data_IF_786273249104
#
_entry.id   IF_786273249104
#
_cell.length_a   1.000
_cell.length_b   1.000
_cell.length_c   1.000
_cell.angle_alpha   90.00
_cell.angle_beta   90.00
_cell.angle_gamma   90.00
#
_symmetry.space_group_name_H-M   'P 1'
#
loop_
_entity.id
_entity.type
_entity.pdbx_description
1 polymer ?
#
# COMPACT_ATOMS: atom_id res chain seq x y z
N UNK A 1 -7.51 30.79 -35.55
CA UNK A 1 -7.82 29.35 -35.72
C UNK A 1 -6.64 28.45 -34.65
N UNK A 2 -6.26 28.99 -33.82
CA UNK A 2 -5.10 27.80 -32.91
C UNK A 2 -5.69 26.68 -32.38
N UNK A 3 -4.99 25.68 -33.19
CA UNK A 3 -5.02 24.03 -33.21
C UNK A 3 -4.46 24.53 -31.67
N UNK A 4 -4.80 23.68 -30.34
CA UNK A 4 -4.40 23.29 -29.57
C UNK A 4 -4.35 21.54 -29.40
N UNK A 5 -4.01 21.43 -30.51
CA UNK A 5 -3.16 20.02 -30.33
C UNK A 5 -3.25 19.94 -28.87
N UNK A 6 -3.68 18.53 -28.40
CA UNK A 6 -3.38 17.99 -26.77
C UNK A 6 -2.41 17.90 -26.33
N UNK A 7 -1.66 18.00 -26.32
CA UNK A 7 -0.19 17.21 -25.61
C UNK A 7 -0.87 16.05 -24.90
N UNK A 8 -1.10 14.77 -25.06
CA UNK A 8 -1.14 13.68 -24.41
C UNK A 8 0.34 13.24 -23.64
N UNK A 9 -0.16 12.94 -22.43
CA UNK A 9 1.19 12.76 -21.47
C UNK A 9 1.75 11.56 -22.35
N UNK A 10 3.22 11.49 -22.28
CA UNK A 10 4.38 10.54 -22.70
C UNK A 10 3.82 9.27 -22.19
N UNK A 11 4.13 7.85 -22.62
CA UNK A 11 3.47 6.62 -22.31
C UNK A 11 4.44 6.46 -20.98
N UNK A 12 3.70 5.16 -20.46
CA UNK A 12 4.81 4.71 -19.31
C UNK A 12 6.41 4.12 -19.52
N UNK A 13 6.28 3.47 -20.63
CA UNK A 13 7.47 2.92 -21.09
C UNK A 13 8.43 3.92 -21.22
N UNK A 14 8.24 4.91 -21.35
CA UNK A 14 9.22 6.26 -21.32
C UNK A 14 10.00 6.18 -20.02
N UNK A 15 9.14 6.02 -19.07
CA UNK A 15 10.04 6.47 -17.64
C UNK A 15 10.21 4.96 -16.62
N UNK A 16 9.71 3.93 -17.53
CA UNK A 16 9.55 3.02 -16.78
C UNK A 16 9.56 1.62 -17.52
N UNK A 17 10.63 0.65 -17.53
CA UNK A 17 10.71 0.10 -17.95
C UNK A 17 9.68 -1.21 -17.40
N UNK A 18 8.88 -2.49 -17.75
CA UNK A 18 8.09 -3.36 -16.71
C UNK A 18 7.89 -4.78 -17.85
N UNK A 19 9.32 -5.54 -17.14
CA UNK A 19 9.39 -6.87 -17.84
C UNK A 19 8.38 -8.01 -16.98
N UNK A 20 8.01 -8.83 -17.97
CA UNK A 20 7.09 -10.42 -17.01
C UNK A 20 8.54 -11.28 -16.55
N UNK A 21 8.79 -12.16 -15.96
CA UNK A 21 9.65 -12.97 -15.30
C UNK A 21 9.21 -14.28 -16.10
N UNK A 22 9.72 -14.92 -16.83
CA UNK A 22 9.05 -16.67 -17.20
C UNK A 22 9.43 -17.62 -16.27
N UNK A 23 7.84 -17.47 -16.04
CA UNK A 23 7.55 -18.82 -14.85
C UNK A 23 7.57 -20.25 -15.64
N UNK A 24 8.26 -20.84 -14.11
CA UNK A 24 8.41 -22.51 -14.03
C UNK A 24 6.78 -23.12 -15.69
N UNK A 25 7.18 -23.80 -16.47
CA UNK A 25 6.30 -24.31 -17.14
C UNK A 25 5.43 -25.35 -16.54
N UNK A 26 3.96 -25.00 -16.62
CA UNK A 26 2.91 -26.11 -16.21
C UNK A 26 2.60 -25.31 -14.58
N UNK A 27 3.44 -24.64 -13.55
CA UNK A 27 3.09 -24.08 -12.41
C UNK A 27 2.12 -23.35 -12.53
N UNK A 28 1.20 -23.65 -11.01
CA UNK A 28 0.39 -22.36 -10.76
C UNK A 28 0.77 -21.48 -10.11
N UNK A 29 1.33 -20.47 -10.28
CA UNK A 29 2.28 -19.10 -9.29
C UNK A 29 1.48 -17.87 -9.42
N UNK A 30 0.49 -18.11 -8.74
CA UNK A 30 -0.21 -17.37 -7.94
C UNK A 30 0.28 -16.65 -6.50
N UNK A 31 1.34 -16.00 -7.25
CA UNK A 31 2.05 -15.22 -5.66
C UNK A 31 1.56 -14.62 -4.72
N UNK A 32 1.78 -15.08 -3.38
CA UNK A 32 1.59 -15.02 -1.98
C UNK A 32 2.62 -13.94 -1.37
N UNK A 33 4.13 -13.71 -1.51
CA UNK A 33 5.14 -13.23 -0.92
C UNK A 33 6.42 -13.10 -1.81
N UNK A 34 6.84 -12.34 -1.55
CA UNK A 34 8.42 -12.17 -2.14
C UNK A 34 9.36 -11.49 -1.33
N UNK A 35 10.78 -12.65 -1.09
CA UNK A 35 12.16 -12.14 -0.62
C UNK A 35 13.16 -11.94 -1.71
N UNK A 36 14.14 -10.74 -1.29
CA UNK A 36 15.17 -10.48 -1.84
C UNK A 36 16.33 -11.96 -1.12
N UNK A 37 17.32 -11.88 -1.68
CA UNK A 37 17.88 -13.23 -0.94
C UNK A 37 19.37 -12.06 -1.50
N UNK A 38 20.63 -13.31 -0.94
CA UNK A 38 21.40 -12.79 -1.04
C UNK A 38 22.10 -13.37 -2.68
N UNK A 39 23.19 -13.21 -3.58
CA UNK A 39 23.67 -13.66 -4.71
C UNK A 39 22.03 -13.12 -5.82
N UNK A 40 21.61 -12.02 -5.31
CA UNK A 40 21.24 -11.12 -6.18
C UNK A 40 19.58 -12.74 -6.80
N UNK A 41 19.24 -13.28 -6.01
CA UNK A 41 18.26 -14.64 -6.06
C UNK A 41 16.78 -14.23 -5.43
N UNK A 42 16.22 -14.17 -5.55
CA UNK A 42 14.45 -13.89 -5.37
C UNK A 42 13.65 -14.89 -4.69
N UNK A 43 13.53 -15.23 -3.61
CA UNK A 43 12.63 -16.32 -3.00
C UNK A 43 10.98 -16.00 -3.61
N UNK A 44 10.37 -16.84 -3.77
CA UNK A 44 8.97 -16.70 -4.00
C UNK A 44 7.81 -17.75 -3.37
N UNK A 45 7.10 -17.13 -2.55
CA UNK A 45 6.03 -17.91 -2.14
C UNK A 45 4.52 -17.94 -3.08
N UNK A 46 3.67 -19.15 -3.22
CA UNK A 46 2.71 -19.23 -4.13
C UNK A 46 1.61 -19.21 -2.89
N UNK A 47 0.03 -19.09 -3.75
CA UNK A 47 -0.95 -19.42 -2.55
C UNK A 47 -1.10 -20.53 -2.38
N UNK A 48 -0.44 -21.04 -2.88
CA UNK A 48 -0.49 -22.74 -2.76
C UNK A 48 -0.07 -23.65 -1.87
N UNK A 49 0.91 -22.86 -1.62
CA UNK A 49 1.64 -22.95 -0.56
C UNK A 49 3.89 -23.68 -1.10
N UNK A 50 3.51 -23.41 -2.23
CA UNK A 50 4.91 -23.85 -2.89
C UNK A 50 5.67 -22.42 -2.71
N UNK A 51 7.01 -22.45 -2.08
CA UNK A 51 8.01 -21.70 -1.85
C UNK A 51 9.42 -22.11 -3.61
N UNK A 52 9.31 -20.85 -3.88
CA UNK A 52 10.21 -20.85 -5.22
C UNK A 52 11.75 -20.36 -4.83
N UNK A 53 12.83 -20.75 -5.36
CA UNK A 53 14.10 -19.66 -5.64
C UNK A 53 13.68 -19.26 -6.98
N UNK A 54 14.24 -18.06 -7.41
CA UNK A 54 14.60 -17.53 -8.72
C UNK A 54 15.75 -17.12 -8.96
N UNK A 55 16.82 -17.46 -10.13
CA UNK A 55 17.91 -17.35 -9.95
C UNK A 55 17.72 -16.39 -11.50
N UNK A 56 18.87 -14.95 -11.63
CA UNK A 56 18.61 -14.68 -12.97
C UNK A 56 17.46 -13.31 -13.31
N UNK A 57 16.64 -13.12 -12.27
CA UNK A 57 15.33 -12.10 -12.12
C UNK A 57 16.00 -10.80 -12.67
N UNK A 58 17.05 -10.41 -11.86
CA UNK A 58 18.51 -9.29 -11.94
C UNK A 58 18.60 -9.39 -13.71
N UNK A 59 19.26 -9.98 -14.41
CA UNK A 59 19.70 -10.04 -15.67
C UNK A 59 18.66 -9.20 -16.62
N UNK A 60 19.85 -8.90 -17.56
CA UNK A 60 19.40 -8.53 -18.66
C UNK A 60 18.55 -9.20 -19.86
N UNK A 61 19.12 -10.32 -19.73
CA UNK A 61 18.44 -11.57 -20.51
C UNK A 61 17.76 -12.55 -19.40
N UNK A 62 16.28 -11.95 -19.56
CA UNK A 62 15.44 -13.06 -18.93
C UNK A 62 15.21 -14.53 -19.28
N UNK A 63 15.19 -15.10 -20.43
CA UNK A 63 15.48 -16.20 -21.24
C UNK A 63 16.41 -17.16 -20.13
N UNK A 64 17.38 -16.77 -19.85
CA UNK A 64 18.60 -17.13 -18.48
C UNK A 64 17.84 -17.60 -16.94
N UNK A 65 16.66 -17.08 -16.86
CA UNK A 65 15.59 -17.01 -15.35
C UNK A 65 15.28 -18.38 -15.14
N UNK A 66 15.84 -18.83 -14.02
CA UNK A 66 15.38 -20.53 -13.88
C UNK A 66 15.27 -20.80 -12.57
N UNK A 67 14.22 -21.70 -12.07
CA UNK A 67 13.80 -21.95 -10.77
C UNK A 67 13.90 -22.98 -10.03
N UNK A 68 14.03 -23.04 -8.92
CA UNK A 68 13.88 -23.88 -8.07
C UNK A 68 12.78 -24.18 -7.03
N UNK A 69 12.09 -25.25 -6.82
CA UNK A 69 11.70 -25.47 -5.53
C UNK A 69 11.88 -25.77 -4.59
N UNK A 70 11.76 -25.20 -3.85
CA UNK A 70 12.32 -25.26 -2.07
C UNK A 70 12.24 -25.54 -1.11
N UNK A 71 10.74 -25.11 -1.17
CA UNK A 71 9.52 -25.66 -0.15
C UNK A 71 8.43 -25.97 -0.47
N UNK A 72 7.37 -26.99 -0.07
CA UNK A 72 5.74 -27.06 -0.34
C UNK A 72 4.92 -27.79 0.64
N UNK A 73 3.67 -27.54 0.50
CA UNK A 73 2.91 -27.78 1.36
C UNK A 73 2.79 -26.55 2.98
N UNK A 74 3.07 -25.27 2.30
CA UNK A 74 2.84 -24.44 2.99
C UNK A 74 1.15 -24.05 3.34
N UNK A 75 0.98 -23.66 4.16
CA UNK A 75 -0.62 -22.81 4.62
C UNK A 75 -0.79 -21.35 3.83
N UNK A 76 -0.83 -20.99 2.87
CA UNK A 76 -0.51 -19.42 2.06
C UNK A 76 0.18 -18.56 2.83
N UNK A 77 1.34 -18.87 2.42
CA UNK A 77 2.25 -17.82 2.59
C UNK A 77 1.90 -15.89 2.03
N UNK A 78 1.34 -15.35 3.28
CA UNK A 78 1.20 -13.63 2.64
C UNK A 78 2.82 -12.64 3.35
N UNK A 79 3.57 -13.46 3.55
CA UNK A 79 4.04 -12.26 4.35
C UNK A 79 5.67 -13.41 3.90
N UNK A 80 6.98 -12.77 3.67
CA UNK A 80 8.36 -13.65 3.64
C UNK A 80 9.29 -12.35 3.60
N UNK A 81 10.74 -13.16 4.68
CA UNK A 81 11.83 -12.26 4.44
C UNK A 81 13.21 -12.99 4.29
N UNK A 82 14.25 -12.85 3.88
CA UNK A 82 15.51 -13.65 4.24
C UNK A 82 16.08 -12.74 5.64
N UNK A 83 16.83 -13.82 6.64
CA UNK A 83 17.43 -13.21 7.66
C UNK A 83 18.39 -14.32 8.26
N UNK A 84 19.48 -14.21 8.52
CA UNK A 84 20.22 -15.42 9.26
C UNK A 84 20.37 -16.80 8.19
N UNK A 85 20.77 -16.51 7.17
CA UNK A 85 20.35 -18.20 6.38
C UNK A 85 19.25 -18.80 6.63
N UNK A 86 18.37 -18.16 6.75
CA UNK A 86 16.60 -18.41 6.69
C UNK A 86 15.93 -17.79 5.80
N UNK A 87 14.99 -18.42 5.34
CA UNK A 87 13.19 -17.46 5.40
C UNK A 87 12.66 -17.66 6.21
N UNK A 88 12.02 -16.98 6.66
CA UNK A 88 10.95 -16.39 7.78
C UNK A 88 9.38 -16.08 7.02
N UNK A 89 8.10 -16.95 7.19
CA UNK A 89 7.46 -17.40 6.29
C UNK A 89 6.31 -16.71 7.71
N UNK A 90 5.33 -15.79 6.90
CA UNK A 90 3.59 -15.60 7.73
C UNK A 90 3.25 -16.40 6.92
N UNK A 91 2.59 -17.29 7.56
CA UNK A 91 1.37 -18.27 7.14
C UNK A 91 -0.23 -17.85 7.52
N UNK A 92 -0.87 -18.72 7.69
CA UNK A 92 -2.57 -18.46 7.99
C UNK A 92 -2.35 -18.95 9.31
N UNK A 93 -1.55 -19.61 10.33
CA UNK A 93 -1.49 -20.33 11.46
C UNK A 93 -0.71 -20.00 12.01
N UNK A 94 0.53 -19.40 11.48
CA UNK A 94 1.60 -19.65 12.09
C UNK A 94 2.94 -18.43 11.46
N UNK A 95 4.03 -18.23 12.04
CA UNK A 95 5.75 -17.88 11.56
C UNK A 95 6.07 -18.69 12.09
N UNK A 96 6.55 -19.35 10.46
CA UNK A 96 7.69 -20.22 10.40
C UNK A 96 8.94 -20.14 9.68
N UNK A 97 9.97 -20.46 10.59
CA UNK A 97 11.32 -20.55 9.78
C UNK A 97 11.51 -21.39 9.09
N UNK A 98 12.31 -21.23 8.18
CA UNK A 98 12.98 -22.15 7.37
C UNK A 98 14.00 -22.20 6.66
N UNK A 99 15.00 -23.37 6.46
CA UNK A 99 15.77 -23.52 6.43
C UNK A 99 16.84 -24.78 5.09
N UNK A 100 17.25 -24.64 4.82
CA UNK A 100 18.57 -25.82 3.95
C UNK A 100 19.72 -25.76 4.75
N UNK A 101 19.63 -27.04 5.85
CA UNK A 101 20.61 -27.40 6.44
C UNK A 101 21.63 -27.82 6.13
N UNK A 102 21.63 -28.80 4.96
CA UNK A 102 22.67 -30.00 4.31
C UNK A 102 22.92 -28.75 3.02
N UNK A 103 22.78 -28.05 2.83
CA UNK A 103 22.96 -27.19 1.56
C UNK A 103 22.59 -28.36 -0.10
N UNK A 104 21.54 -28.60 -0.06
CA UNK A 104 21.36 -29.70 -1.49
C UNK A 104 20.15 -28.66 -2.19
N UNK A 105 19.92 -27.61 -1.73
CA UNK A 105 18.67 -26.36 -2.24
C UNK A 105 17.59 -27.03 -2.07
N UNK A 106 17.27 -27.90 -1.10
CA UNK A 106 15.65 -28.02 -0.63
C UNK A 106 15.74 -27.33 1.16
N UNK A 107 14.76 -27.29 1.46
CA UNK A 107 14.31 -26.93 2.89
C UNK A 107 14.49 -28.29 3.42
N UNK A 108 15.02 -28.31 4.43
CA UNK A 108 14.36 -29.77 5.37
C UNK A 108 14.39 -29.21 7.11
N UNK A 109 14.93 -28.31 7.18
CA UNK A 109 14.36 -27.54 8.81
C UNK A 109 13.07 -27.05 8.60
N UNK A 110 11.74 -27.30 9.37
CA UNK A 110 10.69 -25.83 9.52
C UNK A 110 10.59 -26.00 11.09
N UNK A 111 10.42 -24.80 11.50
CA UNK A 111 10.34 -24.36 12.87
C UNK A 111 9.56 -23.60 12.97
N UNK A 112 7.98 -23.97 13.84
CA UNK A 112 6.95 -23.35 14.26
C UNK A 112 7.94 -22.17 15.12
N UNK A 113 7.54 -20.39 14.85
CA UNK A 113 8.35 -19.68 15.77
C UNK A 113 7.07 -18.83 16.91
N UNK A 114 5.52 -19.11 15.99
CA UNK A 114 4.54 -18.22 16.90
C UNK A 114 3.51 -18.93 16.36
N UNK A 115 2.31 -19.61 16.60
CA UNK A 115 1.05 -19.72 16.62
C UNK A 115 -0.17 -19.89 17.30
N UNK A 116 0.01 -18.62 18.40
CA UNK A 116 -0.78 -18.25 18.99
C UNK A 116 -2.15 -17.70 18.60
N UNK A 117 -2.44 -17.67 17.49
CA UNK A 117 -4.02 -17.05 17.20
C UNK A 117 -4.57 -18.16 16.26
N UNK A 118 -6.08 -17.96 16.05
CA UNK A 118 -6.68 -19.14 15.63
C UNK A 118 -6.95 -18.82 14.10
N UNK A 119 -7.40 -20.31 13.75
CA UNK A 119 -8.00 -20.22 12.15
C UNK A 119 -9.08 -20.95 12.23
N UNK A 120 -10.20 -20.76 11.35
CA UNK A 120 -11.43 -21.80 11.50
C UNK A 120 -11.34 -22.40 9.82
N UNK A 121 -10.47 -21.52 8.99
CA UNK A 121 -11.13 -21.80 7.35
C UNK A 121 -11.34 -21.85 6.48
N UNK A 122 -12.03 -20.61 7.11
CA UNK A 122 -12.52 -19.46 5.99
C UNK A 122 -11.62 -18.96 4.91
N UNK A 123 -12.04 -18.97 3.62
CA UNK A 123 -11.31 -18.15 2.68
C UNK A 123 -10.36 -16.93 2.60
N UNK A 124 -11.20 -16.15 3.94
CA UNK A 124 -10.43 -14.69 3.98
C UNK A 124 -9.74 -14.70 5.62
N UNK A 125 -9.77 -15.95 5.90
CA UNK A 125 -8.86 -15.64 7.24
C UNK A 125 -7.32 -15.47 7.20
N UNK A 126 -7.05 -14.57 6.15
CA UNK A 126 -5.67 -14.25 5.75
C UNK A 126 -4.54 -13.96 7.14
N UNK A 127 -3.39 -13.71 7.02
CA UNK A 127 -2.57 -13.58 7.72
C UNK A 127 -1.57 -12.63 7.09
N UNK A 128 -1.26 -11.54 6.81
CA UNK A 128 -0.49 -10.71 6.25
C UNK A 128 0.81 -10.46 7.17
N UNK A 129 2.68 -10.68 7.03
CA UNK A 129 3.13 -10.29 8.24
C UNK A 129 4.44 -9.59 7.07
N UNK A 130 4.83 -8.89 8.19
CA UNK A 130 5.94 -7.73 7.55
C UNK A 130 7.25 -7.99 7.45
N UNK A 131 8.48 -7.45 6.72
CA UNK A 131 9.33 -7.97 7.11
C UNK A 131 9.98 -7.55 8.75
N UNK A 132 10.84 -8.03 9.84
CA UNK A 132 11.30 -7.65 11.37
C UNK A 132 11.14 -5.65 11.03
N UNK A 133 10.60 -5.48 11.76
CA UNK A 133 11.17 -4.15 12.43
C UNK A 133 12.37 -4.25 13.15
N UNK A 134 12.56 -2.62 13.71
CA UNK A 134 14.15 -2.25 13.96
C UNK A 134 14.68 -3.07 15.41
N UNK A 135 13.41 -3.31 16.28
CA UNK A 135 13.47 -4.53 17.22
C UNK A 135 13.49 -6.18 16.64
N UNK A 136 13.46 -6.43 15.25
CA UNK A 136 13.59 -7.69 15.03
C UNK A 136 12.12 -8.57 14.77
N UNK A 137 10.83 -7.51 15.53
CA UNK A 137 9.61 -7.84 15.98
C UNK A 137 9.02 -8.07 14.44
N UNK A 138 8.36 -9.31 13.86
CA UNK A 138 7.23 -8.80 12.93
C UNK A 138 5.83 -8.90 13.50
N UNK A 139 5.30 -7.71 12.68
CA UNK A 139 4.07 -7.36 12.50
C UNK A 139 2.93 -7.80 11.45
N UNK A 140 2.01 -8.51 12.34
CA UNK A 140 0.80 -9.24 11.65
C UNK A 140 -0.25 -8.74 11.35
N UNK A 141 -1.06 -8.56 10.23
CA UNK A 141 -2.58 -8.28 10.41
C UNK A 141 -3.56 -9.38 9.70
N UNK A 142 -4.62 -9.84 10.74
CA UNK A 142 -5.36 -10.89 10.72
C UNK A 142 -6.87 -10.47 10.20
N UNK A 143 -6.85 -11.01 9.07
CA UNK A 143 -8.05 -10.62 8.26
C UNK A 143 -9.52 -11.17 8.95
N UNK A 144 -10.52 -10.60 9.10
CA UNK A 144 -11.59 -10.89 9.67
C UNK A 144 -12.77 -12.43 8.81
N UNK A 145 -12.83 -13.73 10.04
CA UNK A 145 -13.62 -14.84 9.24
C UNK A 145 -14.61 -13.63 8.13
N UNK A 146 -14.68 -14.48 6.81
CA UNK A 146 -15.02 -14.12 5.17
C UNK A 146 -15.08 -12.59 5.73
N UNK A 147 -14.17 -11.72 6.17
CA UNK A 147 -14.35 -10.85 6.04
C UNK A 147 -15.35 -9.38 6.95
N UNK A 148 -16.51 -10.31 7.83
CA UNK A 148 -17.30 -9.63 8.63
C UNK A 148 -16.97 -10.09 10.38
N UNK A 149 -16.70 -11.20 10.51
CA UNK A 149 -16.80 -11.60 11.43
C UNK A 149 -15.56 -12.24 12.03
N UNK A 150 -15.40 -12.25 13.75
CA UNK A 150 -14.54 -12.90 14.49
C UNK A 150 -14.57 -14.04 14.88
N UNK A 151 -14.44 -15.11 14.15
CA UNK A 151 -14.74 -16.61 14.56
C UNK A 151 -14.09 -17.42 15.04
N UNK A 152 -12.80 -17.01 14.77
CA UNK A 152 -11.14 -17.62 15.16
C UNK A 152 -10.58 -16.35 16.46
N UNK A 153 -9.87 -16.66 17.26
CA UNK A 153 -8.98 -15.75 18.30
C UNK A 153 -8.40 -15.15 16.96
N UNK A 154 -7.81 -13.82 17.88
CA UNK A 154 -7.25 -12.27 17.27
C UNK A 154 -7.33 -12.19 16.17
N UNK A 155 -8.79 -12.64 15.34
CA UNK A 155 -9.03 -12.51 13.66
C UNK A 155 -9.95 -10.87 14.11
N UNK A 156 -9.17 -10.18 13.21
CA UNK A 156 -9.24 -8.66 13.39
C UNK A 156 -8.46 -8.06 14.05
N UNK A 157 -7.17 -8.55 14.65
CA UNK A 157 -6.27 -7.63 15.65
C UNK A 157 -4.76 -7.64 14.20
N UNK A 158 -4.27 -6.45 14.91
CA UNK A 158 -3.26 -6.85 14.62
C UNK A 158 -1.92 -7.26 15.85
N UNK A 159 -1.08 -8.25 15.48
CA UNK A 159 -0.17 -8.75 16.64
C UNK A 159 1.51 -8.42 16.45
N UNK A 160 2.31 -9.05 17.08
CA UNK A 160 3.86 -8.37 16.80
C UNK A 160 4.30 -9.82 17.33
N UNK A 161 5.31 -10.61 16.59
CA UNK A 161 5.74 -11.71 17.13
C UNK A 161 7.25 -11.64 17.53
N UNK A 162 7.55 -11.59 18.13
CA UNK A 162 8.98 -11.04 18.73
C UNK A 162 10.27 -12.21 18.43
N UNK A 163 11.39 -11.85 18.07
CA UNK A 163 12.34 -13.02 17.53
C UNK A 163 12.44 -14.61 18.44
N UNK A 164 12.08 -14.35 19.69
CA UNK A 164 12.07 -15.51 20.43
C UNK A 164 10.57 -16.17 20.71
N UNK A 165 9.75 -15.77 19.90
CA UNK A 165 7.95 -15.99 19.41
C UNK A 165 7.43 -16.03 20.01
N UNK A 166 7.29 -14.67 21.18
CA UNK A 166 6.28 -14.42 21.97
C UNK A 166 5.06 -13.21 20.95
N UNK A 167 4.24 -13.68 21.19
CA UNK A 167 2.93 -13.20 20.72
C UNK A 167 2.68 -11.84 21.65
N UNK A 168 2.35 -10.40 20.80
CA UNK A 168 1.89 -8.96 21.68
C UNK A 168 0.88 -8.82 20.87
N UNK A 169 -0.42 -8.48 20.85
CA UNK A 169 -1.48 -8.29 20.84
C UNK A 169 -1.22 -6.43 20.73
N UNK A 170 -1.37 -5.66 19.52
CA UNK A 170 -0.92 -4.61 19.10
C UNK A 170 -2.14 -3.57 18.63
N UNK A 171 -2.53 -3.96 17.94
CA UNK A 171 -3.68 -2.88 17.52
C UNK A 171 -4.78 -3.96 16.84
N UNK A 172 -6.10 -3.40 17.46
CA UNK A 172 -7.70 -3.64 17.23
C UNK A 172 -7.93 -3.16 16.13
N UNK A 173 -9.30 -4.02 15.21
CA UNK A 173 -10.01 -3.02 14.69
C UNK A 173 -9.55 -3.11 13.07
N UNK A 174 -8.84 -4.28 12.72
CA UNK A 174 -8.33 -4.61 11.12
C UNK A 174 -10.00 -5.32 10.53
N UNK A 175 -10.19 -5.20 9.25
CA UNK A 175 -10.71 -5.67 8.99
C UNK A 175 -10.77 -6.99 7.69
N UNK A 176 -9.85 -5.92 6.42
CA UNK A 176 -9.58 -7.22 5.44
C UNK A 176 -8.12 -6.10 4.97
N UNK A 177 -7.44 -6.63 5.33
CA UNK A 177 -6.22 -6.64 4.78
C UNK A 177 -5.56 -6.97 3.68
N UNK A 178 -5.05 -6.07 2.69
CA UNK A 178 -4.40 -6.46 1.91
C UNK A 178 -2.88 -6.34 1.27
N UNK A 179 -1.90 -6.33 2.74
CA UNK A 179 -0.66 -6.08 2.79
C UNK A 179 -0.32 -4.87 4.04
N UNK A 180 1.20 -5.26 4.63
CA UNK A 180 1.51 -4.60 5.34
C UNK A 180 3.05 -4.07 5.31
N UNK A 181 3.57 -2.92 5.75
CA UNK A 181 4.80 -2.41 5.23
C UNK A 181 5.28 -1.09 5.93
N UNK A 182 6.66 -0.56 6.08
CA UNK A 182 6.68 0.46 6.87
C UNK A 182 7.40 1.72 5.61
N UNK A 183 7.08 2.86 6.56
CA UNK A 183 7.40 4.13 6.14
C UNK A 183 8.55 4.08 6.37
N UNK A 184 9.55 5.55 5.73
CA UNK A 184 10.86 6.16 6.12
C UNK A 184 11.18 5.91 7.57
N UNK A 185 10.27 6.28 7.96
CA UNK A 185 10.66 6.67 9.43
C UNK A 185 10.48 5.31 10.53
N UNK A 186 10.17 3.99 9.99
CA UNK A 186 9.98 2.90 10.38
C UNK A 186 8.21 2.85 11.21
N UNK A 187 7.76 3.63 10.91
CA UNK A 187 5.95 3.44 11.22
C UNK A 187 5.05 2.42 10.27
N UNK A 188 4.32 1.48 11.07
CA UNK A 188 4.15 0.48 10.29
C UNK A 188 2.57 1.07 10.12
N UNK A 189 2.39 0.66 8.89
CA UNK A 189 0.80 0.70 7.76
C UNK A 189 0.60 -0.53 7.19
N UNK A 190 -0.59 -0.68 6.95
CA UNK A 190 -1.44 -1.67 6.19
C UNK A 190 -2.49 -1.10 5.27
N UNK A 191 -2.85 -1.88 4.25
CA UNK A 191 -3.81 -1.55 3.16
C UNK A 191 -4.88 -2.33 4.06
N UNK A 192 -6.29 -1.70 3.96
CA UNK A 192 -7.56 -2.69 4.48
C UNK A 192 -8.39 -2.43 3.52
N UNK A 193 -9.75 -3.40 2.93
CA UNK A 193 -10.40 -3.07 1.64
C UNK A 193 -11.40 -2.34 2.23
N UNK A 194 -12.14 -2.08 1.58
CA UNK A 194 -13.97 -1.65 1.47
C UNK A 194 -14.50 -2.76 2.51
N UNK A 195 -15.65 -2.47 3.31
CA UNK A 195 -16.41 -2.77 3.50
C UNK A 195 -17.25 -2.93 4.50
N UNK A 196 -17.64 -3.68 5.55
CA UNK A 196 -18.20 -3.21 7.17
C UNK A 196 -16.94 -2.24 8.08
N UNK A 197 -17.71 -1.09 8.45
CA UNK A 197 -16.88 -0.40 9.20
C UNK A 197 -15.49 0.44 8.54
N UNK A 198 -15.54 0.21 7.53
CA UNK A 198 -14.42 0.82 6.23
C UNK A 198 -15.39 1.21 5.13
N UNK A 199 -15.72 2.41 5.01
CA UNK A 199 -16.20 3.23 3.71
C UNK A 199 -15.44 2.96 2.72
N UNK A 200 -14.24 2.95 2.27
CA UNK A 200 -13.51 3.34 0.93
C UNK A 200 -12.25 2.10 1.56
N UNK A 201 -11.57 1.80 0.62
CA UNK A 201 -10.33 1.44 0.94
C UNK A 201 -9.71 2.27 1.22
N UNK A 202 -8.18 2.04 2.29
CA UNK A 202 -7.49 2.49 2.71
C UNK A 202 -6.08 1.97 3.27
N UNK A 203 -5.08 3.45 3.18
CA UNK A 203 -3.99 2.94 4.09
C UNK A 203 -4.18 3.48 5.38
N UNK A 204 -3.53 3.08 6.48
CA UNK A 204 -4.12 2.80 7.76
C UNK A 204 -2.50 2.73 8.78
N UNK A 205 -2.45 3.69 10.27
CA UNK A 205 -1.31 3.69 10.46
C UNK A 205 -1.38 2.65 11.95
N UNK A 206 -0.39 1.94 11.78
CA UNK A 206 -0.42 0.73 13.35
C UNK A 206 -0.08 1.28 14.07
N UNK A 207 -0.50 2.60 14.55
CA UNK A 207 0.15 2.54 16.48
C UNK A 207 -0.47 1.67 17.15
N UNK A 208 0.81 1.20 17.91
CA UNK A 208 0.57 0.54 19.39
C UNK A 208 -0.77 0.81 20.17
N UNK A 209 -1.37 0.02 20.38
CA UNK A 209 -2.61 0.22 21.52
C UNK A 209 -4.13 0.82 20.78
N UNK A 210 -3.49 1.40 19.14
CA UNK A 210 -4.93 2.41 18.60
C UNK A 210 -6.05 0.88 17.87
N UNK A 211 -7.03 1.38 17.67
CA UNK A 211 -8.08 1.01 16.82
C UNK A 211 -8.52 1.50 15.88
N UNK A 212 -8.41 0.45 15.11
CA UNK A 212 -8.63 0.59 13.61
C UNK A 212 -10.09 0.75 12.62
N UNK A 213 -11.02 0.79 13.63
CA UNK A 213 -12.29 1.14 12.72
C UNK A 213 -13.62 -0.30 12.93
N UNK A 214 -13.13 -1.56 12.99
CA UNK A 214 -13.89 -2.40 12.75
C UNK A 214 -13.87 -2.63 14.19
N UNK A 215 -15.76 -3.51 15.02
CA UNK A 215 -15.43 -3.62 16.01
C UNK A 215 -15.24 -5.54 16.26
N UNK A 216 -15.53 -5.71 15.38
CA UNK A 216 -15.88 -7.58 15.66
C UNK A 216 -14.66 -8.42 15.84
N UNK A 217 -13.49 -8.06 16.18
CA UNK A 217 -12.47 -8.30 17.06
C UNK A 217 -12.41 -8.00 18.66
N UNK A 218 -12.91 -6.74 18.88
CA UNK A 218 -12.75 -6.43 19.73
C UNK A 218 -13.13 -7.32 21.26
N UNK A 219 -13.44 -8.24 21.39
CA UNK A 219 -13.63 -9.21 22.42
C UNK A 219 -12.65 -10.31 22.65
N UNK A 220 -12.01 -10.03 21.66
CA UNK A 220 -10.16 -10.93 22.09
C UNK A 220 -9.54 -9.64 22.66
N UNK A 221 -9.90 -8.51 22.90
CA UNK A 221 -9.14 -8.06 24.12
C UNK A 221 -8.85 -8.67 25.73
N UNK A 222 -9.89 -9.64 25.50
CA UNK A 222 -10.09 -10.10 27.33
C UNK A 222 -9.23 -11.10 27.33
N UNK A 223 -8.75 -11.69 26.07
CA UNK A 223 -7.61 -12.77 26.05
C UNK A 223 -6.24 -12.14 26.53
N UNK A 224 -6.08 -11.23 26.73
CA UNK A 224 -4.91 -10.42 27.19
C UNK A 224 -4.61 -9.12 28.19
N UNK A 225 -6.24 -9.66 28.88
CA UNK A 225 -6.19 -8.38 29.69
C UNK A 225 -6.26 -6.90 28.89
N UNK A 226 -6.69 -6.47 28.34
CA UNK A 226 -6.16 -5.67 27.51
C UNK A 226 -7.12 -4.75 27.94
N UNK A 227 -7.28 -3.39 27.83
CA UNK A 227 -8.42 -2.00 27.95
C UNK A 227 -9.86 -2.87 26.47
N UNK A 228 -10.51 -2.55 27.07
CA UNK A 228 -12.08 -2.83 25.94
C UNK A 228 -11.40 -1.82 24.74
N UNK A 229 -11.42 -1.92 23.67
CA UNK A 229 -11.40 -1.20 21.97
C UNK A 229 -12.61 -0.93 22.22
N UNK A 230 -12.91 0.88 21.81
CA UNK A 230 -13.82 1.42 21.87
C UNK A 230 -15.33 0.73 20.90
N UNK A 231 -16.49 0.97 21.80
CA UNK A 231 -17.70 1.02 21.60
C UNK A 231 -18.14 2.34 20.30
N UNK A 232 -18.54 2.17 19.35
CA UNK A 232 -18.61 3.25 18.30
C UNK A 232 -19.83 3.35 17.59
N UNK A 233 -20.10 4.40 17.35
CA UNK A 233 -21.74 4.56 16.77
C UNK A 233 -21.69 3.93 15.78
N UNK A 234 -22.85 3.58 15.09
CA UNK A 234 -22.95 3.17 13.63
C UNK A 234 -23.74 4.60 12.92
N UNK A 235 -23.73 4.63 11.92
CA UNK A 235 -23.80 5.46 10.74
C UNK A 235 -23.02 7.20 10.87
N UNK A 236 -22.10 7.14 11.57
CA UNK A 236 -21.29 8.18 11.73
C UNK A 236 -20.16 8.58 11.10
N UNK A 237 -19.27 9.17 11.34
CA UNK A 237 -17.64 9.87 11.12
C UNK A 237 -16.61 9.43 11.59
N UNK A 238 -15.76 8.95 10.75
CA UNK A 238 -14.54 8.43 11.78
C UNK A 238 -14.05 9.32 12.42
N UNK A 239 -13.70 11.17 11.83
CA UNK A 239 -13.45 11.92 13.21
C UNK A 239 -14.61 12.61 14.13
N UNK A 240 -15.56 12.27 13.91
CA UNK A 240 -16.46 12.43 15.09
C UNK A 240 -16.29 11.33 16.15
N UNK A 241 -15.95 9.65 15.79
CA UNK A 241 -16.08 8.76 16.90
C UNK A 241 -14.57 9.22 17.22
N UNK A 242 -13.93 9.82 16.82
CA UNK A 242 -12.10 9.99 17.83
C UNK A 242 -12.40 11.02 18.49
N UNK A 243 -13.41 11.64 18.49
CA UNK A 243 -13.12 13.45 19.55
C UNK A 243 -13.89 12.18 20.72
N UNK A 244 -14.52 10.92 20.79
CA UNK A 244 -15.16 10.40 21.79
C UNK A 244 -13.89 9.20 22.30
N UNK A 245 -13.06 8.43 21.01
CA UNK A 245 -12.27 7.89 21.38
C UNK A 245 -10.91 8.15 20.76
N UNK A 246 -9.88 8.77 21.33
CA UNK A 246 -8.66 9.06 20.65
C UNK A 246 -7.81 8.39 20.47
N UNK A 247 -8.26 6.45 20.90
CA UNK A 247 -6.91 5.50 20.02
C UNK A 247 -7.93 5.22 19.01
N UNK A 248 -9.36 5.81 18.36
CA UNK A 248 -9.45 5.58 17.15
C UNK A 248 -8.64 6.42 16.14
N UNK A 249 -7.69 5.51 15.21
CA UNK A 249 -6.82 6.44 14.40
C UNK A 249 -7.45 6.45 12.93
N UNK A 250 -7.72 7.62 12.30
CA UNK A 250 -8.15 7.57 11.16
C UNK A 250 -7.05 6.84 10.06
N UNK A 251 -7.80 6.48 9.00
CA UNK A 251 -7.05 6.18 7.59
C UNK A 251 -5.84 7.60 7.41
N UNK A 252 -5.08 7.21 7.14
CA UNK A 252 -4.02 7.96 6.34
C UNK A 252 -4.27 8.63 5.36
N UNK A 253 -4.38 7.37 4.30
CA UNK A 253 -5.12 8.00 3.09
C UNK A 253 -6.26 7.02 2.53
N UNK A 254 -7.21 7.73 2.10
CA UNK A 254 -8.43 7.25 1.86
C UNK A 254 -7.80 6.77 0.03
N UNK A 255 -8.48 5.48 -0.60
CA UNK A 255 -8.02 4.84 -1.67
C UNK A 255 -9.43 5.56 -2.35
N UNK A 256 -10.46 6.18 -2.65
CA UNK A 256 -11.58 6.04 -3.65
C UNK A 256 -11.94 5.28 -4.49
N UNK A 257 -12.80 4.01 -3.78
CA UNK A 257 -13.05 3.32 -4.25
C UNK A 257 -13.36 2.96 -5.80
N UNK A 258 -12.76 2.51 -7.25
CA UNK A 258 -13.48 2.55 -8.15
C UNK A 258 -12.76 3.84 -9.22
N UNK A 259 -11.93 4.66 -8.72
CA UNK A 259 -11.35 5.88 -8.90
C UNK A 259 -10.09 5.68 -8.68
N UNK A 260 -9.33 5.71 -8.06
CA UNK A 260 -7.81 5.10 -7.69
C UNK A 260 -7.88 4.27 -7.18
N UNK A 261 -8.14 2.89 -6.32
CA UNK A 261 -8.48 1.82 -5.95
C UNK A 261 -9.27 0.73 -5.92
N UNK A 262 -9.31 -0.05 -5.44
CA UNK A 262 -10.54 -1.00 -5.25
C UNK A 262 -10.17 -1.67 -3.87
N UNK A 263 -8.57 -2.65 -4.27
CA UNK A 263 -8.05 -3.84 -3.76
C UNK A 263 -6.88 -3.57 -3.02
N UNK A 264 -6.33 -2.90 -2.33
CA UNK A 264 -5.07 -2.12 -2.28
C UNK A 264 -4.18 -3.65 -1.36
N UNK A 265 -3.07 -3.81 -1.83
CA UNK A 265 -2.12 -4.86 -1.08
C UNK A 265 -0.81 -4.17 -0.75
N UNK A 266 0.23 -5.01 -1.36
CA UNK A 266 1.63 -4.84 -0.88
C UNK A 266 1.68 -3.66 -0.46
N UNK A 267 2.73 -3.26 0.62
CA UNK A 267 3.17 -2.19 0.59
C UNK A 267 5.31 -2.27 0.32
N UNK A 268 5.79 -0.71 -0.41
CA UNK A 268 7.04 -1.27 -0.28
C UNK A 268 7.80 0.71 -0.15
N UNK A 269 8.21 0.85 0.69
CA UNK A 269 8.78 2.25 0.91
C UNK A 269 10.24 2.43 -0.25
N UNK A 270 9.89 3.51 -0.82
CA UNK A 270 11.32 4.41 -1.58
C UNK A 270 12.11 4.28 -0.72
N UNK A 271 13.53 4.27 -0.45
CA UNK A 271 14.55 4.35 0.15
C UNK A 271 15.71 3.85 -0.42
N UNK A 272 15.62 4.09 -2.34
CA UNK A 272 16.49 3.73 -2.96
C UNK A 272 18.10 4.85 -3.03
N UNK A 273 17.35 6.42 -2.93
CA UNK A 273 18.30 7.00 -3.06
C UNK A 273 17.80 7.81 -4.53
N UNK A 274 17.19 7.76 -5.07
CA UNK A 274 16.74 7.86 -6.01
C UNK A 274 17.10 7.20 -7.01
N UNK A 275 17.12 5.84 -7.40
CA UNK A 275 17.49 4.63 -7.93
C UNK A 275 16.11 4.35 -8.95
N UNK A 276 15.01 4.17 -8.18
CA UNK A 276 14.08 4.84 -8.63
C UNK A 276 13.02 5.31 -9.25
N UNK A 277 13.39 6.44 -8.93
CA UNK A 277 13.33 7.60 -9.43
C UNK A 277 13.32 8.96 -8.74
N UNK A 278 12.46 9.74 -8.43
CA UNK A 278 12.64 11.20 -7.39
C UNK A 278 11.21 10.86 -6.83
N UNK A 279 11.15 9.19 -5.66
CA UNK A 279 10.00 9.19 -5.04
C UNK A 279 10.72 8.74 -3.45
N UNK A 280 11.78 9.06 -3.21
CA UNK A 280 12.33 8.84 -2.10
C UNK A 280 11.13 9.34 -1.04
N UNK A 281 11.38 8.51 -0.02
CA UNK A 281 10.03 8.10 1.07
C UNK A 281 8.79 8.34 1.14
N UNK A 282 8.38 7.91 -0.18
CA UNK A 282 6.93 7.63 -0.82
C UNK A 282 6.67 6.01 -0.81
N UNK A 283 5.07 6.02 -0.12
CA UNK A 283 5.12 4.36 -0.36
C UNK A 283 4.36 4.13 -1.98
N UNK A 284 5.08 2.73 -2.63
CA UNK A 284 4.40 1.98 -3.34
C UNK A 284 3.53 1.03 -2.52
N UNK A 285 2.31 1.38 -2.81
CA UNK A 285 0.98 0.19 -3.05
C UNK A 285 0.32 -0.58 -3.95
N UNK A 286 0.73 -1.63 -3.86
CA UNK A 286 -0.26 -2.90 -5.11
C UNK A 286 -1.43 -2.29 -4.79
N UNK A 287 -2.09 -2.79 -5.74
CA UNK A 287 -3.81 -2.97 -5.70
C UNK A 287 -4.04 -4.53 -7.15
N UNK A 288 -4.92 -5.14 -6.19
CA UNK A 288 -5.37 -6.75 -6.80
C UNK A 288 -6.42 -6.39 -8.12
N UNK A 289 -7.54 -5.24 -7.87
CA UNK A 289 -8.73 -5.39 -8.92
C UNK A 289 -8.01 -4.82 -9.96
N UNK A 290 -7.04 -3.47 -9.94
CA UNK A 290 -6.41 -2.54 -10.97
C UNK A 290 -5.47 -3.04 -11.54
N UNK A 291 -5.17 -3.95 -11.07
CA UNK A 291 -3.62 -4.55 -11.40
C UNK A 291 -2.50 -2.92 -12.28
N UNK A 292 -1.98 -2.47 -10.71
CA UNK A 292 -1.66 -1.38 -10.80
C UNK A 292 -0.41 -1.23 -9.76
N UNK A 293 0.38 -0.35 -9.76
CA UNK A 293 0.99 0.23 -7.91
C UNK A 293 0.58 2.06 -8.17
N UNK A 294 -0.06 2.46 -6.97
CA UNK A 294 -0.15 3.46 -6.65
C UNK A 294 1.05 4.01 -5.93
N UNK A 295 1.12 5.18 -5.84
CA UNK A 295 2.29 6.15 -5.29
C UNK A 295 1.46 6.70 -3.92
N UNK A 296 2.04 6.93 -2.83
CA UNK A 296 1.86 7.69 -1.94
C UNK A 296 2.42 8.50 -1.14
N UNK A 297 2.35 9.94 -0.49
CA UNK A 297 3.03 10.68 0.01
C UNK A 297 2.69 10.40 0.99
N UNK A 298 3.01 10.71 2.20
CA UNK A 298 2.95 10.92 3.80
C UNK A 298 3.18 11.95 4.44
N UNK A 299 2.69 13.08 5.05
CA UNK A 299 2.90 13.91 6.45
C UNK A 299 2.54 13.34 7.57
N UNK A 300 2.98 13.52 8.39
CA UNK A 300 2.79 13.41 9.42
C UNK A 300 1.98 15.41 10.29
N UNK A 301 0.87 15.69 10.85
CA UNK A 301 0.48 16.73 10.96
C UNK A 301 -0.51 16.58 12.19
N UNK A 302 -0.19 16.77 13.74
CA UNK A 302 -0.89 17.51 15.16
C UNK A 302 -0.68 15.35 15.43
N UNK A 303 0.36 15.17 15.39
CA UNK A 303 0.81 13.66 15.57
C UNK A 303 -0.51 12.46 15.02
N UNK A 304 -1.18 12.76 13.86
CA UNK A 304 -1.77 12.00 12.93
C UNK A 304 -1.38 12.23 11.28
N UNK A 305 -1.23 10.52 10.73
CA UNK A 305 -0.65 10.94 9.46
C UNK A 305 -1.78 11.10 8.61
N UNK A 306 -1.47 11.81 7.43
CA UNK A 306 -2.16 11.87 6.33
C UNK A 306 -1.47 11.87 5.23
N UNK A 307 -2.06 12.01 3.86
CA UNK A 307 -1.27 12.41 2.69
C UNK A 307 -2.06 12.61 1.41
N UNK A 308 -1.78 12.22 0.42
CA UNK A 308 -1.71 12.09 -1.23
C UNK A 308 -1.77 10.92 -1.43
N UNK A 309 -2.61 10.20 -2.18
CA UNK A 309 -2.39 9.20 -3.24
C UNK A 309 -2.40 9.48 -5.09
N UNK A 310 -1.87 9.26 -5.46
CA UNK A 310 -1.64 9.31 -6.85
C UNK A 310 -1.74 8.16 -7.75
N UNK A 311 -2.11 8.13 -9.05
CA UNK A 311 -1.69 7.07 -9.79
C UNK A 311 -0.55 6.56 -10.09
N UNK A 312 0.19 5.80 -10.94
CA UNK A 312 1.37 5.24 -10.66
C UNK A 312 1.78 4.64 -11.98
N UNK A 313 1.85 2.96 -11.63
CA UNK A 313 2.09 2.35 -12.68
C UNK A 313 1.40 1.50 -12.64
N UNK A 314 0.43 1.30 -14.47
CA UNK A 314 -0.67 0.57 -14.50
C UNK A 314 -0.51 -0.73 -15.43
N UNK A 315 -1.43 -1.49 -15.33
CA UNK A 315 -1.37 -2.31 -17.08
C UNK A 315 -0.91 -3.56 -16.31
N UNK A 316 -0.38 -3.99 -15.35
CA UNK A 316 0.03 -5.59 -15.19
C UNK A 316 -0.92 -6.15 -15.51
N UNK A 317 -0.20 -7.58 -15.22
CA UNK A 317 -0.54 -8.90 -16.66
C UNK A 317 -1.92 -9.61 -15.64
N UNK A 318 -1.56 -9.57 -14.04
CA UNK A 318 -2.64 -9.88 -12.78
C UNK A 318 -2.60 -8.93 -11.91
N UNK A 319 -3.90 -9.14 -10.91
CA UNK A 319 -4.08 -8.73 -9.88
C UNK A 319 -2.73 -8.29 -8.86
N UNK A 320 -2.27 -7.48 -8.61
CA UNK A 320 -1.29 -7.63 -7.55
C UNK A 320 -1.55 -7.83 -6.20
N UNK A 321 -0.19 -8.44 -5.67
CA UNK A 321 -0.63 -9.08 -4.28
C UNK A 321 0.73 -8.50 -3.57
N UNK A 322 1.96 -9.24 -3.32
CA UNK A 322 3.20 -8.50 -2.73
C UNK A 322 4.42 -7.37 -3.84
N UNK A 323 4.65 -6.53 -3.31
CA UNK A 323 5.18 -5.37 -3.53
C UNK A 323 6.62 -5.41 -2.92
N UNK A 324 7.73 -5.59 -3.49
CA UNK A 324 9.02 -5.72 -3.16
C UNK A 324 9.88 -5.11 -3.92
N UNK A 325 10.42 -3.75 -3.08
CA UNK A 325 11.58 -2.94 -3.78
C UNK A 325 12.44 -3.25 -3.27
N UNK A 326 13.82 -3.68 -4.12
CA UNK A 326 15.65 -3.86 -3.89
C UNK A 326 15.66 -2.40 -3.95
N UNK A 327 15.98 -1.71 -2.47
CA UNK A 327 16.68 -0.60 -1.98
C UNK A 327 18.04 -0.63 -2.69
N UNK A 328 18.60 -1.62 -3.15
CA UNK A 328 20.54 -1.42 -3.28
C UNK A 328 20.35 -1.51 -5.45
N UNK A 329 19.15 -1.61 -5.81
CA UNK A 329 19.40 -1.65 -7.32
C UNK A 329 18.08 -0.96 -8.23
N UNK A 330 17.24 -0.51 -7.23
CA UNK A 330 16.07 0.14 -7.51
C UNK A 330 15.11 -0.87 -8.24
N UNK A 331 15.08 -1.78 -8.51
CA UNK A 331 14.42 -2.82 -8.75
C UNK A 331 12.87 -3.22 -7.83
N UNK A 332 11.76 -2.90 -8.77
CA UNK A 332 10.93 -3.41 -7.94
C UNK A 332 9.85 -4.18 -8.18
N UNK A 333 9.93 -5.71 -7.78
CA UNK A 333 9.22 -7.03 -7.90
C UNK A 333 8.32 -6.52 -7.51
N UNK A 334 7.07 -7.34 -8.80
CA UNK A 334 5.43 -7.41 -7.93
C UNK A 334 5.40 -8.95 -8.40
N UNK A 335 4.39 -9.29 -7.76
CA UNK A 335 3.75 -10.60 -7.93
C UNK A 335 2.22 -10.46 -7.78
N UNK A 336 1.43 -11.43 -8.72
CA UNK A 336 -0.32 -11.34 -8.91
C UNK A 336 -0.78 -12.53 -9.11
N UNK A 337 -2.01 -12.46 -8.73
CA UNK A 337 -3.11 -13.14 -8.73
C UNK A 337 -4.34 -12.81 -8.66
N UNK A 338 -5.34 -13.67 -9.86
CA UNK A 338 -6.69 -13.44 -10.24
C UNK A 338 -7.31 -14.47 -8.85
N UNK A 339 -7.03 -15.17 -7.92
CA UNK A 339 -7.47 -16.30 -7.58
C UNK A 339 -8.49 -15.44 -6.49
N UNK A 340 -9.86 -16.28 -6.59
CA UNK A 340 -10.70 -15.20 -5.77
C UNK A 340 -11.36 -14.38 -6.08
N UNK A 341 -10.64 -13.03 -7.04
CA UNK A 341 -11.31 -11.99 -7.02
C UNK A 341 -10.31 -11.82 -8.56
N UNK A 342 -11.31 -11.08 -9.33
CA UNK A 342 -10.94 -10.89 -10.62
C UNK A 342 -10.19 -9.61 -10.83
N UNK A 343 -9.17 -9.46 -11.39
CA UNK A 343 -8.40 -8.11 -12.23
C UNK A 343 -8.91 -7.93 -13.56
N UNK A 344 -8.26 -6.61 -13.90
CA UNK A 344 -8.48 -5.86 -15.12
C UNK A 344 -6.88 -6.55 -15.36
N UNK A 345 -5.63 -7.52 -15.16
CA UNK A 345 -4.79 -8.06 -15.56
C UNK A 345 -5.56 -9.36 -17.00
N UNK A 346 -4.56 -9.67 -17.97
CA UNK A 346 -5.49 -10.84 -18.80
C UNK A 346 -5.11 -11.78 -18.51
N UNK A 347 -3.79 -12.18 -17.22
CA UNK A 347 -3.46 -13.29 -16.90
C UNK A 347 -4.24 -13.64 -15.20
N UNK A 348 -4.17 -15.21 -15.07
CA UNK A 348 -4.57 -15.84 -13.83
C UNK A 348 -3.30 -15.58 -12.80
N UNK A 349 -2.52 -15.18 -12.92
CA UNK A 349 -0.70 -14.61 -12.22
C UNK A 349 0.19 -14.20 -12.94
N UNK A 350 0.77 -13.60 -12.34
CA UNK A 350 2.35 -12.79 -13.10
C UNK A 350 3.54 -13.00 -11.72
N UNK A 351 4.51 -13.10 -12.43
CA UNK A 351 6.03 -12.31 -11.90
C UNK A 351 6.32 -11.06 -12.66
N UNK A 352 6.55 -9.70 -12.06
CA UNK A 352 7.15 -8.73 -12.57
C UNK A 352 7.83 -7.74 -12.21
N UNK A 353 8.79 -7.54 -13.20
CA UNK A 353 10.07 -6.56 -12.48
C UNK A 353 9.64 -4.90 -13.20
N UNK A 354 9.88 -4.07 -12.80
CA UNK A 354 9.86 -3.12 -13.15
C UNK A 354 11.34 -1.88 -12.70
N UNK A 355 11.70 -1.39 -13.49
CA UNK A 355 13.35 -0.82 -13.85
C UNK A 355 13.01 0.89 -13.83
N UNK A 356 13.28 1.76 -13.28
CA UNK A 356 13.41 3.61 -13.81
C UNK A 356 14.29 3.64 -15.07
N UNK A 357 14.34 3.75 -16.03
CA UNK A 357 14.81 4.41 -17.32
C UNK A 357 15.65 5.00 -16.88
N UNK A 358 16.00 5.86 -16.12
CA UNK A 358 16.29 6.95 -16.05
C UNK A 358 15.79 8.64 -16.02
N UNK A 359 14.88 8.48 -17.05
CA UNK A 359 13.93 9.50 -17.64
C UNK A 359 12.97 9.77 -16.85
N UNK A 360 12.77 10.91 -15.51
CA UNK A 360 12.09 11.79 -14.91
C UNK A 360 10.62 12.26 -15.84
N UNK A 361 9.72 11.57 -15.20
CA UNK A 361 8.41 12.44 -15.63
C UNK A 361 8.26 13.67 -15.09
N UNK A 362 7.41 14.89 -15.77
CA UNK A 362 6.56 15.93 -15.49
C UNK A 362 5.76 15.51 -14.59
N UNK A 363 5.74 15.38 -13.14
CA UNK A 363 4.92 15.28 -12.05
C UNK A 363 4.65 15.87 -10.90
N UNK A 364 3.58 15.91 -10.32
CA UNK A 364 3.29 16.06 -9.11
C UNK A 364 3.85 15.43 -8.08
N UNK A 365 5.04 15.55 -7.34
CA UNK A 365 5.76 14.77 -6.68
C UNK A 365 5.70 14.86 -5.26
N UNK A 366 5.39 15.67 -4.46
CA UNK A 366 4.33 15.63 -3.76
C UNK A 366 3.12 16.97 -3.53
N UNK A 367 2.36 16.28 -2.21
CA UNK A 367 1.54 17.54 -2.15
C UNK A 367 1.18 17.28 -0.54
N UNK A 368 1.30 18.93 0.33
CA UNK A 368 1.11 18.76 1.75
C UNK A 368 0.40 20.00 1.64
N UNK A 369 -0.27 19.31 3.18
CA UNK A 369 -1.63 20.23 3.79
C UNK A 369 -0.86 22.18 4.48
N UNK A 370 -0.98 23.01 4.12
CA UNK A 370 -1.30 24.29 5.00
C UNK A 370 -2.15 24.50 5.66
N UNK A 371 -2.41 25.75 6.51
CA UNK A 371 -3.32 26.35 7.18
C UNK A 371 -4.29 26.33 6.23
N UNK A 372 -4.10 27.11 5.04
CA UNK A 372 -5.08 27.58 4.05
C UNK A 372 -5.05 26.99 2.44
N UNK A 373 -4.73 25.66 2.46
CA UNK A 373 -4.78 25.28 1.54
C UNK A 373 -3.25 24.33 1.14
N UNK A 374 -3.03 24.11 0.37
CA UNK A 374 -1.60 23.04 -0.07
C UNK A 374 -0.62 23.76 -0.74
N UNK A 375 0.98 22.73 -0.77
CA UNK A 375 1.98 23.04 -1.48
C UNK A 375 1.89 21.81 -2.44
N UNK A 376 2.39 22.01 -3.72
CA UNK A 376 2.73 21.03 -4.68
C UNK A 376 3.98 21.38 -4.69
N UNK A 377 4.52 20.00 -4.83
CA UNK A 377 6.06 20.09 -5.33
C UNK A 377 6.22 19.42 -6.65
N UNK A 378 6.77 19.48 -7.76
CA UNK A 378 7.07 18.93 -9.04
C UNK A 378 8.78 18.36 -9.19
N UNK A 379 8.58 17.18 -10.01
CA UNK A 379 9.70 16.64 -10.36
C UNK A 379 10.68 18.01 -11.48
N UNK A 380 9.98 18.57 -11.62
CA UNK A 380 10.18 19.85 -13.02
C UNK A 380 9.97 21.26 -12.85
N UNK A 381 10.57 22.30 -13.63
CA UNK A 381 9.99 23.70 -13.21
C UNK A 381 8.64 23.26 -14.03
N UNK A 382 8.14 24.54 -13.17
CA UNK A 382 6.31 24.67 -14.28
C UNK A 382 6.65 25.93 -15.07
N UNK A 383 6.32 25.78 -16.16
CA UNK A 383 5.27 27.19 -16.45
C UNK A 383 4.75 27.93 -15.82
N UNK A 384 5.32 29.18 -14.86
CA UNK A 384 4.62 30.16 -14.25
C UNK A 384 3.16 30.79 -14.96
N UNK A 385 2.97 30.40 -16.28
CA UNK A 385 1.73 31.00 -16.88
C UNK A 385 0.49 29.93 -16.88
N UNK A 386 0.91 29.12 -16.65
CA UNK A 386 -0.36 27.56 -16.11
C UNK A 386 -0.52 27.86 -15.00
N UNK A 387 0.99 27.64 -14.09
CA UNK A 387 0.66 27.00 -12.70
C UNK A 387 0.47 28.20 -11.59
N UNK A 388 0.63 29.40 -12.10
CA UNK A 388 -0.48 30.57 -11.30
C UNK A 388 -1.71 31.04 -11.83
N UNK A 389 -2.31 30.28 -12.76
CA UNK A 389 -3.67 30.68 -12.99
C UNK A 389 -4.53 29.62 -12.23
N UNK A 390 -5.06 30.16 -11.94
CA UNK A 390 -6.18 29.12 -10.54
C UNK A 390 -7.14 28.25 -11.34
N UNK A 391 -7.25 28.73 -12.46
CA UNK A 391 -8.42 27.88 -13.65
C UNK A 391 -7.28 26.70 -13.95
N UNK A 392 -6.13 26.40 -13.88
CA UNK A 392 -5.35 25.18 -14.14
C UNK A 392 -5.90 23.99 -13.26
N UNK A 393 -6.59 24.79 -12.57
CA UNK A 393 -6.49 23.20 -11.32
C UNK A 393 -8.34 23.41 -10.95
N UNK A 394 -8.94 22.52 -10.45
CA UNK A 394 -10.02 21.50 -10.04
C UNK A 394 -10.10 21.17 -8.64
N UNK A 395 -11.23 21.44 -7.46
CA UNK A 395 -11.18 20.96 -6.49
C UNK A 395 -12.66 20.14 -6.46
N UNK A 396 -12.46 19.09 -5.81
CA UNK A 396 -14.06 18.43 -4.76
C UNK A 396 -13.49 18.11 -3.81
N UNK A 397 -14.22 17.99 -3.03
CA UNK A 397 -13.96 17.27 -1.81
C UNK A 397 -14.91 16.20 -1.06
N UNK A 398 -14.94 14.97 -0.47
CA UNK A 398 -16.08 13.97 -0.17
C UNK A 398 -15.29 13.47 1.34
N UNK A 399 -16.51 12.60 1.83
CA UNK A 399 -16.15 11.63 2.48
C UNK A 399 -16.55 10.26 2.69
N UNK A 400 -16.69 9.78 3.77
CA UNK A 400 -17.70 8.13 3.89
C UNK A 400 -18.27 7.89 5.20
N UNK A 401 -19.08 7.05 4.99
CA UNK A 401 -20.05 7.03 6.23
C UNK A 401 -19.43 5.83 7.49
N UNK A 402 -18.91 5.96 8.20
CA UNK A 402 -19.04 5.07 8.93
C UNK A 402 -19.50 4.44 9.57
N UNK A 403 -19.93 2.75 9.31
CA UNK A 403 -20.86 1.66 9.62
C UNK A 403 -21.04 1.08 9.66
N UNK A 404 -21.94 0.10 9.83
CA UNK A 404 -22.38 -1.52 9.71
C UNK A 404 -22.76 -2.10 8.69
N UNK A 405 -22.85 -1.42 7.73
CA UNK A 405 -22.52 -1.90 6.39
C UNK A 405 -21.84 -1.69 5.79
N UNK A 406 -21.64 -2.70 4.21
CA UNK A 406 -20.91 -2.98 3.45
C UNK A 406 -20.62 -1.78 2.68
N UNK A 407 -18.91 -0.99 2.86
CA UNK A 407 -18.72 0.31 2.16
C UNK A 407 -19.83 1.43 2.36
N UNK A 408 -19.46 2.04 1.57
CA UNK A 408 -20.05 4.01 1.88
C UNK A 408 -20.20 4.43 0.30
N UNK A 409 -21.51 4.73 0.02
CA UNK A 409 -21.00 6.40 -1.12
C UNK A 409 -20.02 7.16 -0.63
N UNK A 410 -19.76 8.00 -1.37
CA UNK A 410 -18.61 9.28 -1.28
C UNK A 410 -20.70 10.21 -0.60
N UNK A 411 -20.07 11.06 0.59
CA UNK A 411 -21.04 11.55 1.36
C UNK A 411 -20.77 13.14 1.54
N UNK A 412 -21.61 14.23 2.37
CA UNK A 412 -20.83 15.41 2.22
C UNK A 412 -20.37 16.12 1.41
N UNK A 413 -20.37 16.02 0.47
CA UNK A 413 -19.47 16.59 -0.63
C UNK A 413 -19.47 18.34 -0.35
N UNK A 414 -18.45 18.52 -0.43
CA UNK A 414 -18.15 20.37 -0.64
C UNK A 414 -17.22 20.28 -2.28
N UNK A 415 -17.30 21.44 -2.58
CA UNK A 415 -16.25 22.23 -3.47
C UNK A 415 -15.32 23.48 -3.10
N UNK A 416 -14.36 23.23 -2.52
CA UNK A 416 -13.40 24.47 -2.16
C UNK A 416 -12.78 25.06 -3.19
N UNK A 417 -12.92 26.15 -3.22
CA UNK A 417 -12.03 27.22 -3.86
C UNK A 417 -11.05 27.29 -3.85
N UNK A 418 -9.92 27.23 -5.35
CA UNK A 418 -8.89 27.57 -5.39
C UNK A 418 -8.91 29.39 -5.47
N UNK A 419 -8.55 29.65 -4.63
CA UNK A 419 -8.35 31.37 -4.68
C UNK A 419 -7.55 31.66 -5.73
N UNK A 420 -5.90 30.88 -5.30
CA UNK A 420 -4.58 31.65 -5.38
C UNK A 420 -3.80 30.26 -5.66
N UNK A 421 -2.93 30.79 -6.65
CA UNK A 421 -1.49 29.66 -6.59
C UNK A 421 -0.43 31.00 -6.58
N UNK A 422 0.66 30.39 -6.15
CA UNK A 422 1.96 31.30 -6.35
C UNK A 422 3.04 30.42 -6.54
N UNK A 423 3.47 30.17 -7.50
CA UNK A 423 5.18 29.66 -8.06
C UNK A 423 5.73 30.24 -7.03
N UNK A 424 7.00 29.25 -6.79
CA UNK A 424 7.82 29.38 -6.05
C UNK A 424 8.75 29.88 -6.88
N UNK A 425 10.15 31.06 -6.52
CA UNK A 425 11.33 31.09 -7.59
C UNK A 425 12.17 30.54 -8.19
N UNK A 426 12.41 29.26 -7.69
CA UNK A 426 12.66 28.20 -8.58
C UNK A 426 11.80 27.32 -9.40
N UNK A 427 10.64 28.10 -9.23
CA UNK A 427 9.49 27.26 -10.21
C UNK A 427 9.42 25.74 -10.63
N UNK A 428 9.73 25.37 -8.88
CA UNK A 428 9.33 23.62 -8.65
C UNK A 428 8.29 23.58 -7.78
N UNK A 429 8.26 24.33 -7.32
CA UNK A 429 6.27 24.30 -6.50
C UNK A 429 5.30 25.39 -6.34
N UNK A 430 4.13 25.05 -6.09
CA UNK A 430 3.19 26.20 -6.07
C UNK A 430 2.81 25.82 -4.99
N UNK A 431 1.86 26.72 -4.43
CA UNK A 431 1.81 27.39 -3.16
C UNK A 431 0.22 27.36 -3.74
N UNK A 432 -0.91 26.40 -3.49
CA UNK A 432 -2.75 26.98 -3.79
C UNK A 432 -3.18 27.41 -2.30
N UNK A 433 -3.86 28.55 -2.32
CA UNK A 433 -4.85 29.16 -1.36
C UNK A 433 -6.00 28.90 -1.64
N UNK A 434 -6.65 27.97 -0.64
CA UNK A 434 -7.79 27.38 -1.11
C UNK A 434 -9.07 27.85 0.17
N UNK A 435 -10.17 28.60 -0.34
CA UNK A 435 -11.16 28.76 0.64
C UNK A 435 -12.07 27.03 0.90
N UNK A 436 -12.72 27.13 2.20
CA UNK A 436 -13.51 25.94 2.26
C UNK A 436 -12.75 24.26 2.48
N UNK A 437 -11.47 24.23 2.97
CA UNK A 437 -10.75 22.84 3.41
C UNK A 437 -12.18 22.04 4.31
N UNK A 438 -12.46 20.77 4.09
CA UNK A 438 -12.79 20.11 5.41
C UNK A 438 -12.15 19.11 5.80
N UNK A 439 -11.94 18.92 6.91
CA UNK A 439 -11.01 18.06 7.48
C UNK A 439 -11.96 16.54 7.91
N UNK A 440 -11.25 15.48 7.65
CA UNK A 440 -12.39 14.29 7.43
C UNK A 440 -12.80 14.13 6.27
N UNK A 441 -12.01 15.04 4.93
CA UNK A 441 -12.66 14.75 4.04
C UNK A 441 -11.56 14.36 2.93
N UNK A 442 -11.53 13.37 1.77
CA UNK A 442 -10.41 13.19 0.46
C UNK A 442 -10.63 14.26 -0.23
N UNK A 443 -10.00 15.09 -0.72
CA UNK A 443 -9.85 16.48 -1.40
C UNK A 443 -9.13 15.97 -2.45
N UNK A 444 -9.60 15.66 -3.83
CA UNK A 444 -9.55 15.61 -5.02
C UNK A 444 -9.23 16.79 -6.07
N UNK A 445 -7.42 16.53 -6.09
CA UNK A 445 -7.09 17.74 -6.67
C UNK A 445 -6.66 17.46 -8.30
N UNK A 446 -7.45 18.11 -9.20
CA UNK A 446 -7.42 18.06 -10.52
C UNK A 446 -6.46 19.26 -11.36
N UNK A 447 -5.04 18.77 -11.82
CA UNK A 447 -3.94 19.38 -12.41
C UNK A 447 -3.86 20.29 -13.93
N UNK A 448 -4.92 19.50 -14.72
CA UNK A 448 -4.93 19.30 -15.65
C UNK A 448 -4.30 20.83 -16.82
N UNK A 449 -4.35 21.74 -16.22
CA UNK A 449 -4.11 23.09 -17.05
C UNK A 449 -2.33 23.19 -16.80
N UNK A 450 -2.06 22.50 -15.75
CA UNK A 450 -0.52 22.84 -15.30
C UNK A 450 0.63 22.38 -16.39
N UNK A 451 1.47 22.74 -17.05
CA UNK A 451 2.48 22.40 -17.97
C UNK A 451 4.36 22.90 -16.95
N UNK A 452 4.91 22.01 -17.51
CA UNK A 452 6.25 22.06 -17.57
C UNK A 452 6.88 23.33 -18.48
N UNK A 453 8.07 24.01 -18.42
CA UNK A 453 8.31 25.02 -18.91
C UNK A 453 9.01 24.94 -20.35
N UNK A 454 9.07 23.24 -20.80
CA UNK A 454 8.89 23.01 -21.95
C UNK A 454 7.58 22.16 -22.82
N UNK A 455 6.90 22.92 -21.83
CA UNK A 455 5.25 22.72 -22.65
C UNK A 455 4.21 21.32 -22.23
N UNK A 456 5.27 20.40 -21.53
CA UNK A 456 4.89 18.94 -21.48
C UNK A 456 3.47 19.12 -20.18
N UNK A 457 2.73 18.35 -20.28
CA UNK A 457 1.44 17.82 -19.55
C UNK A 457 2.12 17.13 -18.26
N UNK A 458 1.51 17.25 -17.25
CA UNK A 458 1.64 16.21 -16.28
C UNK A 458 1.07 15.07 -16.57
N UNK A 459 1.90 13.75 -16.01
CA UNK A 459 2.24 12.38 -16.64
C UNK A 459 0.67 11.81 -15.41
N UNK A 460 0.47 11.96 -14.22
CA UNK A 460 -1.13 12.06 -13.86
C UNK A 460 -1.26 13.52 -13.26
N UNK A 461 -2.43 13.91 -13.74
CA UNK A 461 -2.62 15.31 -13.04
C UNK A 461 -3.38 15.81 -11.61
N UNK A 462 -4.34 14.23 -11.29
CA UNK A 462 -5.02 13.86 -10.23
C UNK A 462 -4.32 13.48 -9.11
N UNK A 463 -4.69 14.45 -7.86
CA UNK A 463 -3.99 13.88 -6.72
C UNK A 463 -4.98 13.57 -5.78
N UNK A 464 -5.42 12.68 -4.83
CA UNK A 464 -6.45 12.71 -4.00
C UNK A 464 -5.64 12.61 -2.23
N UNK A 465 -6.12 13.62 -1.91
CA UNK A 465 -5.46 13.99 -0.50
C UNK A 465 -6.41 13.80 0.81
N UNK A 466 -6.22 13.00 1.45
CA UNK A 466 -6.71 12.70 3.38
C UNK A 466 -6.37 13.68 3.23
N UNK A 467 -7.66 14.61 4.20
CA UNK A 467 -7.10 15.76 5.07
C UNK A 467 -7.63 15.45 6.49
N UNK A 468 -7.12 14.94 7.23
CA UNK A 468 -7.29 14.71 8.61
C UNK A 468 -7.47 15.56 9.75
N UNK A 469 -5.87 16.33 9.42
CA UNK A 469 -5.41 17.60 10.27
C UNK A 469 -5.24 18.81 9.47
N UNK A 470 -5.86 20.00 9.71
CA UNK A 470 -5.09 21.35 8.92
C UNK A 470 -4.18 21.88 9.80
N UNK A 471 -2.74 22.03 9.56
CA UNK A 471 -1.56 22.48 10.38
C UNK A 471 -2.07 24.20 10.46
N UNK A 472 -1.48 24.32 11.84
CA UNK A 472 -1.29 25.50 12.39
C UNK A 472 -0.71 26.95 11.92
#
# INVERSE_FOLDING_TARGET
MFLFTSLQAAPQSDYYTREEIPLPPGEVMEIGSIALMPDKQVAVTTRRGDLWICSGAYGDDLSKVTWKKFAQNLHEPLGMFWKDGALWLTQRPEVTRIKDSDNDGLADTFETICSDWGIKGDYHEYTFGSTPDKNGDIWLVLCLTGSFTADSDWRGWCLRVTPDGKMIPTCSGIRSPGGIGFNADGDTFYTDNQGVWNGSSSLKWLKPGSFQGNPSGNKFAKLANLPAPPEVDDKSRILKERTKHPEFIPPAVIFPHGKVGQSPTGIACDQTGGKFGPWEKQLLVGEQTHSQVQRVCLEKVNGLYQGAVFHFLENFEAGLIPVRLDQETGTLFVGGSNRGWASRGSKPFTFERVRWTGKTPFEIQTMTANRDGFTLNFTGPVDPATAADPKSYAMDAFTYIYQAEYGSPEVDQANPQITAATVSPDKKSVRLKIDGLVRGHVHHLSSKGVRSLDGDALWHPDAWYTLNEIPK
#
